data_IF_730390048259
#
_entry.id   IF_730390048259
#
_cell.length_a   1.000
_cell.length_b   1.000
_cell.length_c   1.000
_cell.angle_alpha   90.00
_cell.angle_beta   90.00
_cell.angle_gamma   90.00
#
_symmetry.space_group_name_H-M   'P 1'
#
loop_
_entity.id
_entity.type
_entity.pdbx_description
1 polymer ?
#
# COMPACT_ATOMS: atom_id res chain seq x y z
N UNK A 1 1.40 -8.99 11.84
CA UNK A 1 1.10 -9.02 9.91
C UNK A 1 1.64 -7.82 9.68
N UNK A 2 2.70 -8.25 8.30
CA UNK A 2 3.68 -7.45 7.69
C UNK A 2 2.44 -6.47 6.84
N UNK A 3 2.29 -5.08 6.09
CA UNK A 3 1.85 -4.62 5.52
C UNK A 3 2.48 -5.38 4.13
N UNK A 4 1.41 -5.38 2.93
CA UNK A 4 1.97 -6.00 1.50
C UNK A 4 2.75 -4.44 0.76
N UNK A 5 1.96 -3.77 0.63
CA UNK A 5 1.47 -2.61 -0.26
C UNK A 5 3.12 -1.81 0.15
N UNK A 6 3.12 -1.65 1.26
CA UNK A 6 4.52 -1.15 1.97
C UNK A 6 5.94 -1.89 1.57
N UNK A 7 5.71 -3.51 1.74
CA UNK A 7 6.87 -4.24 1.26
C UNK A 7 7.09 -4.14 -0.36
N UNK A 8 5.95 -3.92 -1.09
CA UNK A 8 6.03 -3.93 -2.40
C UNK A 8 6.53 -2.73 -2.95
N UNK A 9 6.05 -1.46 -2.34
CA UNK A 9 6.31 -0.27 -2.31
C UNK A 9 8.16 0.26 -1.43
N UNK A 10 8.69 -1.10 -1.29
CA UNK A 10 10.18 -0.72 -0.83
C UNK A 10 10.10 -0.20 0.83
N UNK A 11 9.35 -0.59 1.71
CA UNK A 11 8.93 0.41 2.82
C UNK A 11 9.25 1.69 2.52
N UNK A 12 8.79 2.65 1.40
CA UNK A 12 8.96 3.96 1.64
C UNK A 12 8.03 4.67 2.31
N UNK A 13 8.14 5.93 3.35
CA UNK A 13 7.13 6.61 3.84
C UNK A 13 5.86 7.21 3.42
N UNK A 14 6.11 7.50 1.95
CA UNK A 14 5.17 8.56 0.95
C UNK A 14 5.57 7.56 -0.17
N UNK A 15 4.46 7.64 -0.68
CA UNK A 15 4.58 7.63 -2.38
C UNK A 15 3.72 8.41 -3.32
N UNK A 16 4.39 8.82 -4.16
CA UNK A 16 3.66 9.85 -5.48
C UNK A 16 2.23 9.02 -6.30
N UNK A 17 1.28 9.01 -6.57
CA UNK A 17 0.85 8.56 -7.49
C UNK A 17 -0.58 9.13 -8.17
N UNK A 18 -1.29 8.89 -9.01
CA UNK A 18 -1.90 9.83 -9.78
C UNK A 18 -3.18 9.85 -9.59
N UNK A 19 -4.07 10.11 -8.50
CA UNK A 19 -5.99 10.95 -8.57
C UNK A 19 -6.79 10.83 -9.40
N UNK A 20 -7.79 10.14 -9.35
CA UNK A 20 -8.96 10.56 -10.63
C UNK A 20 -9.98 9.92 -10.27
N UNK A 21 -10.54 10.53 -8.77
CA UNK A 21 -12.04 10.21 -8.11
C UNK A 21 -12.50 11.51 -7.79
N UNK A 22 -13.66 11.45 -7.30
CA UNK A 22 -14.53 12.61 -6.24
C UNK A 22 -14.84 12.12 -4.73
N UNK A 23 -14.81 10.94 -4.38
CA UNK A 23 -15.62 10.53 -3.35
C UNK A 23 -14.34 9.96 -2.11
N UNK A 24 -14.45 10.33 -1.46
CA UNK A 24 -13.66 9.32 -0.04
C UNK A 24 -14.61 8.71 0.80
N UNK A 25 -13.86 7.97 1.20
CA UNK A 25 -14.73 7.22 2.74
C UNK A 25 -15.13 8.48 3.58
N UNK A 26 -16.34 8.23 4.20
CA UNK A 26 -16.61 8.87 5.38
C UNK A 26 -15.71 8.83 6.40
N UNK A 27 -14.81 9.51 7.06
CA UNK A 27 -14.32 9.27 8.28
C UNK A 27 -14.82 8.32 9.37
N UNK A 28 -16.26 9.02 9.69
CA UNK A 28 -17.18 8.26 10.63
C UNK A 28 -17.34 6.72 10.66
N UNK A 29 -16.79 6.46 9.41
CA UNK A 29 -17.15 4.84 9.49
C UNK A 29 -15.63 4.25 8.74
N UNK A 30 -14.69 4.63 9.20
CA UNK A 30 -13.32 4.21 8.89
C UNK A 30 -13.70 2.91 10.61
N UNK A 31 -13.74 3.12 11.57
CA UNK A 31 -13.58 2.06 12.57
C UNK A 31 -14.36 1.18 12.64
N UNK A 32 -15.47 1.19 12.19
CA UNK A 32 -16.40 0.03 11.61
C UNK A 32 -15.46 -0.55 10.98
N UNK A 33 -14.90 -0.68 9.97
CA UNK A 33 -14.46 -0.79 8.43
C UNK A 33 -13.16 -1.63 8.97
N UNK A 34 -12.15 -0.90 10.03
CA UNK A 34 -11.06 -1.50 10.67
C UNK A 34 -11.36 -2.79 11.59
N UNK A 35 -12.32 -2.55 12.11
CA UNK A 35 -12.99 -3.60 13.32
C UNK A 35 -13.71 -4.84 12.57
N UNK A 36 -13.98 -4.57 11.13
CA UNK A 36 -13.84 -5.84 10.33
C UNK A 36 -13.09 -6.46 9.52
N UNK A 37 -11.98 -5.86 9.91
CA UNK A 37 -10.59 -6.42 9.11
C UNK A 37 -9.86 -5.72 8.04
N UNK A 38 -10.67 -4.74 7.77
CA UNK A 38 -10.54 -4.10 6.50
C UNK A 38 -9.29 -2.24 6.76
N UNK A 39 -8.25 -2.74 7.13
CA UNK A 39 -7.08 -1.98 7.85
C UNK A 39 -7.02 -0.83 6.46
N UNK A 40 -6.95 0.36 6.82
CA UNK A 40 -6.81 1.80 5.63
C UNK A 40 -4.84 1.45 6.35
N UNK A 41 -3.68 1.09 5.74
CA UNK A 41 -2.50 1.28 5.65
C UNK A 41 -2.19 2.06 5.10
N UNK A 42 -2.72 3.08 4.23
CA UNK A 42 -2.14 4.06 3.32
C UNK A 42 -3.35 4.95 3.46
N UNK A 43 -2.93 6.53 3.58
CA UNK A 43 -3.75 7.72 3.80
C UNK A 43 -2.75 8.75 3.06
N UNK A 44 -3.73 9.88 3.05
CA UNK A 44 -3.04 11.45 2.36
C UNK A 44 -2.03 12.09 3.75
N UNK A 45 -1.60 13.04 3.03
CA UNK A 45 -0.43 13.63 4.10
C UNK A 45 -1.51 14.78 5.10
N UNK A 46 -2.79 14.65 4.59
CA UNK A 46 -3.55 15.18 5.96
C UNK A 46 -4.05 14.13 7.16
N UNK A 47 -4.16 12.49 6.80
CA UNK A 47 -4.36 11.89 7.67
C UNK A 47 -5.73 11.70 7.38
N UNK A 48 -6.47 12.31 6.81
CA UNK A 48 -8.04 12.77 6.69
C UNK A 48 -8.20 11.47 5.75
N UNK A 49 -7.81 11.01 4.47
CA UNK A 49 -8.34 10.61 3.02
C UNK A 49 -7.65 9.13 3.37
N UNK A 50 -8.30 8.69 3.20
CA UNK A 50 -8.33 6.39 3.24
C UNK A 50 -7.98 6.31 1.51
N UNK A 51 -6.44 6.02 1.56
CA UNK A 51 -6.02 5.94 0.16
C UNK A 51 -5.67 4.13 -0.04
N UNK A 52 -4.80 3.40 0.84
CA UNK A 52 -4.99 1.84 0.54
C UNK A 52 -5.57 1.54 1.62
N UNK A 53 -6.44 0.38 1.34
CA UNK A 53 -7.07 -0.85 2.34
C UNK A 53 -6.19 -1.97 1.88
N UNK A 54 -5.97 -2.69 3.28
CA UNK A 54 -5.60 -4.26 3.14
C UNK A 54 -6.79 -5.12 3.62
N UNK A 55 -7.29 -6.19 3.36
CA UNK A 55 -7.96 -7.06 4.61
C UNK A 55 -6.71 -7.54 5.30
N UNK A 56 -7.39 -7.88 6.61
CA UNK A 56 -6.96 -8.84 7.40
C UNK A 56 -7.47 -9.48 8.64
N UNK A 57 -7.43 -10.71 9.03
CA UNK A 57 -7.98 -11.29 10.59
C UNK A 57 -8.74 -12.11 9.89
N UNK A 58 -8.64 -12.63 9.10
CA UNK A 58 -9.85 -14.41 8.47
C UNK A 58 -9.31 -15.05 9.36
N UNK A 59 -10.05 -16.06 9.02
CA UNK A 59 -9.48 -17.65 9.23
C UNK A 59 -8.70 -18.11 8.03
N UNK A 60 -9.02 -17.58 6.70
CA UNK A 60 -7.88 -17.80 5.84
C UNK A 60 -8.02 -16.17 5.39
N UNK A 61 -6.99 -15.81 5.48
CA UNK A 61 -6.40 -14.49 5.28
C UNK A 61 -6.13 -14.04 3.49
N UNK A 62 -7.33 -13.64 3.03
CA UNK A 62 -6.75 -13.61 1.75
C UNK A 62 -5.46 -13.12 1.01
N UNK A 63 -4.81 -13.89 0.06
CA UNK A 63 -3.67 -14.28 -0.19
C UNK A 63 -2.82 -13.00 -0.67
N UNK A 64 -3.79 -12.18 -0.87
CA UNK A 64 -3.15 -10.25 -1.38
C UNK A 64 -4.92 -9.74 -1.98
N UNK A 65 -5.31 -9.09 -0.92
CA UNK A 65 -6.33 -8.15 -0.80
C UNK A 65 -5.64 -6.76 -0.73
N UNK A 66 -5.70 -6.36 -1.96
CA UNK A 66 -5.01 -4.25 -1.78
C UNK A 66 -6.44 -3.63 -2.20
N UNK A 67 -6.62 -2.93 -1.94
CA UNK A 67 -7.58 -1.67 -2.58
C UNK A 67 -7.02 -0.37 -2.46
N UNK A 68 -6.51 0.56 -3.44
CA UNK A 68 -6.43 1.39 -3.87
C UNK A 68 -6.86 2.61 -4.25
N UNK A 69 -6.98 4.14 -4.20
CA UNK A 69 -7.92 4.85 -4.47
C UNK A 69 -7.20 5.75 -5.96
N UNK A 70 -6.17 5.75 -5.80
CA UNK A 70 -5.30 6.27 -7.19
C UNK A 70 -5.34 5.49 -7.81
N UNK A 71 -4.66 5.32 -9.04
CA UNK A 71 -4.75 4.71 -10.56
C UNK A 71 -3.00 4.37 -11.03
N UNK A 72 -2.32 3.04 -10.57
CA UNK A 72 -1.36 2.43 -10.24
C UNK A 72 -0.72 2.18 -11.61
N UNK A 73 -1.75 2.49 -12.91
CA UNK A 73 -1.61 2.21 -14.13
C UNK A 73 -0.94 3.03 -14.78
N UNK A 74 -1.13 4.24 -14.16
CA UNK A 74 -0.49 5.45 -14.63
C UNK A 74 0.94 5.83 -15.39
N UNK A 75 1.00 4.96 -13.25
CA UNK A 75 3.09 5.07 -13.17
C UNK A 75 3.66 3.98 -13.70
N UNK A 76 2.72 2.90 -13.94
CA UNK A 76 3.60 1.42 -14.52
C UNK A 76 4.39 1.76 -16.18
N UNK A 77 5.24 1.09 -16.01
CA UNK A 77 6.00 1.10 -17.29
C UNK A 77 6.43 -0.32 -17.28
N UNK A 78 7.03 -0.42 -18.66
CA UNK A 78 7.84 -2.40 -18.98
C UNK A 78 8.72 -2.62 -18.13
N UNK A 79 9.97 -1.43 -17.71
CA UNK A 79 10.71 -2.27 -16.87
C UNK A 79 10.59 -1.66 -15.50
N UNK A 80 9.51 -0.75 -14.70
CA UNK A 80 9.25 -0.85 -13.79
C UNK A 80 7.65 -0.83 -13.78
N UNK A 81 7.05 -1.83 -13.57
CA UNK A 81 5.54 -2.12 -13.12
C UNK A 81 5.41 -2.04 -12.27
N UNK A 82 3.93 -0.94 -11.77
CA UNK A 82 3.55 -0.41 -10.86
C UNK A 82 3.64 -2.15 -9.79
N UNK A 83 3.90 -1.49 -8.46
CA UNK A 83 4.50 -2.19 -7.38
C UNK A 83 2.67 -3.13 -6.66
N UNK A 84 1.67 -2.80 -7.00
CA UNK A 84 0.24 -3.70 -6.92
C UNK A 84 0.28 -4.02 -7.97
N UNK A 85 0.12 -4.34 -9.34
CA UNK A 85 0.24 -5.01 -9.83
C UNK A 85 0.76 -6.30 -9.99
N UNK A 86 2.45 -6.03 -9.72
CA UNK A 86 3.45 -6.69 -9.65
C UNK A 86 3.31 -7.70 -8.06
N UNK A 87 2.68 -7.35 -7.45
CA UNK A 87 2.00 -8.18 -6.26
C UNK A 87 0.93 -9.08 -6.46
N UNK A 88 0.20 -8.24 -7.52
CA UNK A 88 -1.25 -9.32 -7.94
C UNK A 88 -0.46 -10.50 -8.58
N UNK A 89 0.37 -10.29 -9.63
CA UNK A 89 0.68 -11.41 -10.59
C UNK A 89 1.47 -12.21 -9.56
N UNK A 90 2.31 -12.14 -8.49
CA UNK A 90 3.06 -12.60 -7.76
C UNK A 90 2.68 -13.47 -6.60
N UNK A 91 1.11 -13.14 -6.61
CA UNK A 91 0.28 -13.72 -5.63
C UNK A 91 -0.68 -14.77 -6.37
N UNK A 92 -1.09 -14.40 -7.52
CA UNK A 92 -1.75 -15.19 -8.38
C UNK A 92 -1.00 -16.62 -8.56
N UNK A 93 0.27 -16.27 -9.09
CA UNK A 93 0.96 -17.42 -8.93
C UNK A 93 2.08 -18.13 -8.02
N UNK A 94 1.52 -17.61 -7.15
CA UNK A 94 2.06 -18.19 -5.38
C UNK A 94 3.72 -18.22 -5.33
N UNK A 95 3.88 -16.78 -5.94
CA UNK A 95 5.21 -16.58 -5.60
C UNK A 95 5.43 -15.17 -4.98
N UNK A 96 4.53 -14.82 -4.08
CA UNK A 96 4.27 -13.24 -3.08
C UNK A 96 5.27 -13.21 -2.28
N UNK A 97 5.54 -14.72 -1.15
CA UNK A 97 6.13 -14.78 0.42
C UNK A 97 7.54 -15.12 -0.05
N UNK A 98 7.66 -15.44 -1.37
CA UNK A 98 9.24 -15.96 -1.70
C UNK A 98 9.71 -14.40 -2.12
N UNK A 99 9.16 -13.57 -3.19
CA UNK A 99 9.42 -12.22 -3.45
C UNK A 99 9.71 -11.63 -1.98
N UNK A 100 8.42 -11.45 -1.29
CA UNK A 100 8.95 -10.12 -0.10
C UNK A 100 9.89 -10.76 0.92
N UNK A 101 10.17 -12.06 0.75
CA UNK A 101 11.64 -12.29 1.42
C UNK A 101 12.45 -12.34 0.90
N UNK A 102 13.29 -12.39 -0.23
CA UNK A 102 14.29 -12.32 -0.70
C UNK A 102 15.30 -11.09 -1.07
N UNK A 103 14.82 -9.75 -0.49
CA UNK A 103 15.39 -8.59 -0.05
C UNK A 103 16.37 -8.07 -1.18
N UNK A 104 16.19 -8.69 -3.00
CA UNK A 104 17.02 -8.54 -3.70
C UNK A 104 16.06 -7.43 -5.05
N UNK A 105 15.95 -5.98 -3.83
CA UNK A 105 14.88 -4.91 -5.00
C UNK A 105 16.32 -4.25 -5.11
N UNK A 106 16.34 -3.78 -6.78
CA UNK A 106 17.33 -2.69 -7.45
C UNK A 106 17.01 -1.38 -6.85
N UNK A 107 17.11 -0.60 -5.74
CA UNK A 107 16.91 0.44 -5.09
C UNK A 107 16.58 1.67 -6.08
N UNK A 108 15.55 2.19 -6.71
CA UNK A 108 15.82 3.49 -7.35
C UNK A 108 16.18 4.11 -6.55
N UNK A 109 16.69 5.29 -7.14
CA UNK A 109 17.75 6.33 -6.82
C UNK A 109 16.74 7.07 -5.52
N UNK A 110 17.23 7.33 -4.25
CA UNK A 110 16.37 8.04 -3.28
C UNK A 110 15.33 9.30 -3.46
N UNK A 111 14.40 8.95 -2.88
CA UNK A 111 13.44 10.28 -2.97
C UNK A 111 14.21 11.15 -1.97
N UNK A 112 13.68 12.66 -2.60
CA UNK A 112 14.26 13.78 -1.67
C UNK A 112 13.85 13.84 -0.44
N UNK A 113 14.70 14.52 0.43
CA UNK A 113 14.01 14.40 2.09
C UNK A 113 13.56 15.24 1.94
N UNK A 114 12.48 14.40 3.27
CA UNK A 114 11.40 15.46 4.06
C UNK A 114 11.21 14.08 5.65
N UNK A 115 11.77 14.44 6.37
CA UNK A 115 12.12 14.93 8.22
C UNK A 115 10.69 13.91 8.75
N UNK A 116 11.63 13.01 9.56
CA UNK A 116 11.24 12.76 10.85
C UNK A 116 9.64 11.79 11.49
N UNK A 117 9.78 10.75 12.06
CA UNK A 117 9.54 9.87 13.05
C UNK A 117 8.94 10.00 13.72
N UNK A 118 7.68 9.04 13.93
CA UNK A 118 6.91 8.71 15.34
C UNK A 118 6.84 6.92 15.02
N UNK A 119 7.14 6.20 16.32
CA UNK A 119 6.75 4.93 16.55
C UNK A 119 5.75 3.67 16.91
N UNK A 120 6.23 2.77 15.76
CA UNK A 120 5.35 1.71 16.46
C UNK A 120 3.98 0.75 16.13
N UNK A 121 3.95 0.11 14.71
CA UNK A 121 3.11 -1.08 14.54
C UNK A 121 2.04 -0.29 13.63
N UNK A 122 1.60 -1.11 12.50
CA UNK A 122 1.28 -0.73 11.17
C UNK A 122 1.95 0.17 10.02
N UNK A 123 2.83 0.06 9.44
CA UNK A 123 3.88 0.64 8.18
C UNK A 123 2.70 1.61 7.32
N UNK A 124 2.77 2.75 8.08
CA UNK A 124 1.33 3.75 7.26
C UNK A 124 2.53 4.23 5.77
N UNK A 125 2.34 3.86 4.72
CA UNK A 125 2.19 4.39 3.83
C UNK A 125 1.43 5.83 3.30
N UNK A 126 1.96 6.85 3.07
CA UNK A 126 1.41 8.28 3.21
C UNK A 126 1.57 8.12 1.54
N UNK A 127 -0.19 8.87 0.88
CA UNK A 127 0.10 8.56 -0.51
C UNK A 127 -0.53 10.20 -0.84
N UNK A 128 0.94 11.05 -1.81
CA UNK A 128 1.21 12.02 -2.24
C UNK A 128 0.10 12.10 -3.86
N UNK A 129 -0.09 13.38 -3.90
CA UNK A 129 -1.50 13.26 -5.33
C UNK A 129 -0.81 14.71 -6.47
#
# INVERSE_FOLDING_TARGET
MSCISAKLYQQEQFIDERHRHRYEVNPDLVPKLEEAGMLFVGRDETGERMEILELVGQPEDHPYFVAAQFHPEFKSRPGKPSPLFLGFILASSKRLDSYLRSRDFPRSPAPSPAKTSVSGSMANLSVQG
#
